data_IF_504586785566
#
_entry.id   IF_504586785566
#
_cell.length_a   1.000
_cell.length_b   1.000
_cell.length_c   1.000
_cell.angle_alpha   90.00
_cell.angle_beta   90.00
_cell.angle_gamma   90.00
#
_symmetry.space_group_name_H-M   'P 1'
#
loop_
_entity.id
_entity.type
_entity.pdbx_description
1 polymer ?
#
# COMPACT_ATOMS: atom_id res chain seq x y z
N UNK A 1 2.47 4.08 -24.26
CA UNK A 1 1.15 4.23 -23.81
C UNK A 1 0.71 3.32 -22.54
N UNK A 2 1.83 3.14 -21.56
CA UNK A 2 1.05 1.55 -20.10
C UNK A 2 1.48 2.41 -18.98
N UNK A 3 1.67 4.01 -18.69
CA UNK A 3 1.93 4.34 -17.61
C UNK A 3 0.84 4.47 -16.32
N UNK A 4 -0.58 4.61 -16.70
CA UNK A 4 -2.05 5.22 -16.34
C UNK A 4 -2.16 4.02 -15.30
N UNK A 5 -1.79 2.75 -16.28
CA UNK A 5 -2.73 1.66 -15.59
C UNK A 5 -1.72 0.49 -14.38
N UNK A 6 -0.58 1.27 -14.20
CA UNK A 6 0.08 0.25 -12.87
C UNK A 6 -0.44 1.45 -11.69
N UNK A 7 -0.77 2.71 -12.28
CA UNK A 7 -0.70 3.51 -11.48
C UNK A 7 -2.55 3.72 -11.06
N UNK A 8 -3.44 3.28 -11.50
CA UNK A 8 -4.52 3.31 -10.80
C UNK A 8 -5.20 1.98 -10.29
N UNK A 9 -6.14 2.05 -9.58
CA UNK A 9 -6.70 1.19 -8.51
C UNK A 9 -6.99 -0.25 -9.11
N UNK A 10 -6.70 -1.24 -9.09
CA UNK A 10 -6.71 -2.58 -9.74
C UNK A 10 -8.05 -2.77 -9.91
N UNK A 11 -8.97 -2.67 -8.88
CA UNK A 11 -10.48 -2.43 -8.87
C UNK A 11 -11.26 -1.41 -9.33
N UNK A 12 -10.54 -0.70 -9.96
CA UNK A 12 -10.58 0.31 -11.09
C UNK A 12 -10.87 -0.23 -12.50
N UNK A 13 -9.88 -1.03 -12.53
CA UNK A 13 -9.78 -1.35 -13.91
C UNK A 13 -10.85 -2.10 -14.39
N UNK A 14 -10.92 -1.51 -16.42
CA UNK A 14 -11.82 -2.37 -16.80
C UNK A 14 -11.24 -3.09 -17.99
N UNK A 15 -11.53 -4.12 -18.20
CA UNK A 15 -11.45 -5.19 -18.96
C UNK A 15 -10.27 -5.44 -19.68
N UNK A 16 -10.11 -4.32 -20.55
CA UNK A 16 -9.02 -4.16 -21.52
C UNK A 16 -7.71 -3.31 -20.48
N UNK A 17 -7.79 -3.01 -19.41
CA UNK A 17 -6.92 -2.75 -19.06
C UNK A 17 -5.91 -3.79 -17.82
N UNK A 18 -7.43 -4.44 -17.33
CA UNK A 18 -6.29 -6.11 -16.77
C UNK A 18 -6.08 -6.97 -18.18
N UNK A 19 -6.17 -7.21 -18.99
CA UNK A 19 -6.13 -7.58 -20.13
C UNK A 19 -4.05 -7.31 -20.17
N UNK A 20 -4.14 -5.65 -20.58
CA UNK A 20 -2.69 -5.35 -20.78
C UNK A 20 -2.33 -5.33 -19.45
N UNK A 21 -2.45 -5.48 -18.56
CA UNK A 21 -1.42 -5.04 -17.02
C UNK A 21 -0.94 -7.24 -17.31
N UNK A 22 -1.46 -8.52 -17.39
CA UNK A 22 -1.41 -9.23 -17.35
C UNK A 22 -0.01 -9.90 -18.34
N UNK A 23 -0.26 -9.06 -19.91
CA UNK A 23 0.71 -8.95 -20.69
C UNK A 23 2.24 -8.17 -20.18
N UNK A 24 2.33 -6.94 -19.32
CA UNK A 24 3.50 -6.57 -18.58
C UNK A 24 3.96 -7.44 -17.60
N UNK A 25 3.01 -8.25 -16.66
CA UNK A 25 3.25 -9.39 -15.77
C UNK A 25 4.06 -10.26 -16.56
N UNK A 26 4.05 -10.54 -17.57
CA UNK A 26 4.14 -11.91 -18.76
C UNK A 26 5.72 -11.12 -19.13
N UNK A 27 5.81 -10.25 -18.81
CA UNK A 27 7.13 -9.72 -19.91
C UNK A 27 8.18 -9.19 -18.82
N UNK A 28 7.69 -8.80 -17.72
CA UNK A 28 8.07 -8.73 -16.08
C UNK A 28 7.78 -9.19 -14.72
N UNK A 29 8.43 -10.20 -14.46
CA UNK A 29 7.73 -10.69 -13.07
C UNK A 29 7.77 -9.59 -11.88
N UNK A 30 9.74 -9.18 -11.80
CA UNK A 30 10.09 -7.90 -10.80
C UNK A 30 8.71 -6.93 -10.81
N UNK A 31 8.39 -6.27 -12.46
CA UNK A 31 7.68 -5.20 -12.31
C UNK A 31 5.93 -5.87 -11.95
N UNK A 32 5.78 -6.85 -12.10
CA UNK A 32 4.35 -7.88 -11.36
C UNK A 32 4.44 -7.60 -10.15
N UNK A 33 5.79 -8.15 -9.47
CA UNK A 33 5.82 -8.01 -7.57
C UNK A 33 5.63 -6.92 -7.28
N UNK A 34 6.47 -5.61 -8.04
CA UNK A 34 6.12 -4.60 -7.37
C UNK A 34 4.60 -3.63 -7.48
N UNK A 35 4.10 -3.94 -8.42
CA UNK A 35 2.35 -3.46 -8.83
C UNK A 35 1.67 -4.44 -7.41
N UNK A 36 2.00 -5.92 -7.13
CA UNK A 36 1.58 -6.19 -6.51
C UNK A 36 1.71 -6.10 -4.86
N UNK A 37 2.98 -5.44 -4.62
CA UNK A 37 3.15 -5.06 -3.54
C UNK A 37 2.70 -3.37 -3.13
N UNK A 38 2.21 -2.07 -4.23
CA UNK A 38 1.65 -1.34 -4.66
C UNK A 38 0.07 -1.32 -3.84
N UNK A 39 -0.06 -2.71 -4.71
CA UNK A 39 -1.79 -2.73 -4.17
C UNK A 39 -1.78 -3.29 -2.90
N UNK A 40 -1.08 -4.36 -2.57
CA UNK A 40 -1.15 -4.58 -0.96
C UNK A 40 -0.87 -3.40 0.18
N UNK A 41 -0.37 -2.68 -0.58
CA UNK A 41 -0.34 -1.19 0.46
C UNK A 41 -1.45 -0.41 0.31
N UNK A 42 -2.21 -0.84 -0.84
CA UNK A 42 -3.50 0.22 -0.42
C UNK A 42 -4.66 -0.48 0.12
N UNK A 43 -4.48 -1.98 0.15
CA UNK A 43 -5.39 -2.74 1.06
C UNK A 43 -4.90 -2.72 2.30
N UNK A 44 -3.78 -2.28 2.83
CA UNK A 44 -3.26 -1.88 4.34
C UNK A 44 -4.16 -1.02 4.91
N UNK A 45 -4.70 0.43 4.03
CA UNK A 45 -5.32 1.14 4.27
C UNK A 45 -6.92 1.07 4.14
N UNK A 46 -7.15 0.35 3.30
CA UNK A 46 -8.69 0.44 3.16
C UNK A 46 -9.78 -0.45 3.76
N UNK A 47 -9.36 -1.54 4.24
CA UNK A 47 -9.55 -2.90 5.14
C UNK A 47 -9.11 -3.32 6.49
N UNK A 48 -8.30 -2.73 6.93
CA UNK A 48 -7.94 -2.60 8.51
C UNK A 48 -8.38 -1.18 9.27
N UNK A 49 -9.90 -2.07 9.44
CA UNK A 49 -10.74 -0.98 10.61
C UNK A 49 -10.75 -1.65 12.36
N UNK A 50 -10.03 -2.09 12.19
CA UNK A 50 -10.17 -2.64 13.80
C UNK A 50 -9.01 -2.58 14.34
N UNK A 51 -8.43 -2.09 15.50
CA UNK A 51 -7.60 -2.02 16.71
C UNK A 51 -6.07 -1.80 15.89
N UNK A 52 -5.18 -2.42 16.64
CA UNK A 52 -3.67 -2.18 15.88
C UNK A 52 -3.34 -3.39 14.20
N UNK A 53 -4.29 -3.73 13.44
CA UNK A 53 -4.43 -4.33 12.81
C UNK A 53 -3.66 -3.55 11.47
N UNK A 54 -3.97 -2.60 11.21
CA UNK A 54 -3.49 -1.91 10.25
C UNK A 54 -2.18 -1.43 10.45
N UNK A 55 -1.86 -1.49 11.68
CA UNK A 55 -0.26 -1.19 11.99
C UNK A 55 0.55 -2.54 11.64
N UNK A 56 -0.20 -3.44 12.49
CA UNK A 56 0.73 -4.81 12.12
C UNK A 56 0.17 -5.35 10.10
N UNK A 57 -0.51 -5.26 9.46
CA UNK A 57 -0.02 -5.43 8.33
C UNK A 57 0.45 -4.20 7.52
N UNK A 58 0.73 -2.78 8.13
CA UNK A 58 2.05 -2.20 7.46
C UNK A 58 3.54 -2.86 8.13
N UNK A 59 3.53 -2.95 8.85
CA UNK A 59 4.92 -4.00 9.18
C UNK A 59 5.02 -5.13 8.76
N UNK A 60 4.27 -5.95 8.51
CA UNK A 60 4.39 -7.00 7.78
C UNK A 60 4.21 -6.28 5.82
N UNK A 61 3.99 -5.77 5.55
CA UNK A 61 3.95 -4.87 3.72
C UNK A 61 5.44 -4.45 4.45
N UNK A 62 5.74 -3.53 4.86
CA UNK A 62 7.29 -3.08 5.07
C UNK A 62 8.58 -4.43 4.64
N UNK A 63 8.26 -5.38 5.70
CA UNK A 63 9.54 -6.31 5.03
C UNK A 63 9.64 -7.00 3.74
N UNK A 64 8.09 -6.93 3.18
CA UNK A 64 8.57 -7.44 1.62
C UNK A 64 8.82 -6.29 1.06
N UNK A 65 8.30 -4.91 1.02
CA UNK A 65 8.66 -4.34 0.51
C UNK A 65 9.69 -3.46 0.33
N UNK A 66 10.86 -3.77 1.09
CA UNK A 66 12.00 -3.61 1.66
C UNK A 66 13.38 -3.69 0.77
N UNK A 67 12.85 -4.72 -0.08
CA UNK A 67 13.49 -5.73 -1.15
C UNK A 67 13.00 -4.88 -2.72
N UNK A 68 12.49 -3.82 -2.53
CA UNK A 68 11.87 -3.18 -4.07
C UNK A 68 11.97 -2.03 -3.93
N UNK A 69 11.18 -0.98 -2.73
CA UNK A 69 11.01 0.11 -2.60
C UNK A 69 11.80 0.43 -1.10
N UNK A 70 12.99 0.62 -1.11
CA UNK A 70 13.95 0.86 0.11
C UNK A 70 14.04 2.50 0.53
N UNK A 71 13.62 3.24 -0.39
CA UNK A 71 14.01 4.63 -0.08
C UNK A 71 11.77 4.66 0.46
N UNK A 72 10.70 4.75 -0.08
CA UNK A 72 9.49 4.99 0.67
C UNK A 72 9.77 3.77 1.77
N UNK A 73 10.12 2.56 1.99
CA UNK A 73 10.05 2.13 3.20
C UNK A 73 10.55 3.01 4.43
N UNK A 74 11.78 3.47 4.05
CA UNK A 74 12.42 4.53 4.81
C UNK A 74 11.60 5.79 5.22
N UNK A 75 11.01 6.21 4.08
CA UNK A 75 10.23 7.55 4.44
C UNK A 75 8.98 6.97 5.27
N UNK A 76 7.87 5.92 4.68
CA UNK A 76 7.07 5.44 5.92
C UNK A 76 7.45 5.25 7.35
N UNK A 77 9.01 4.81 7.78
CA UNK A 77 9.05 4.43 8.85
C UNK A 77 9.64 6.00 9.68
N UNK A 78 9.83 6.77 8.98
CA UNK A 78 9.93 7.86 9.66
C UNK A 78 8.82 8.96 9.73
N UNK A 79 7.45 8.82 9.19
CA UNK A 79 6.28 9.26 9.44
C UNK A 79 5.64 7.99 10.10
N UNK A 80 5.86 7.02 11.00
CA UNK A 80 5.52 6.58 11.68
C UNK A 80 4.66 6.96 13.04
N UNK A 81 4.60 7.54 13.65
CA UNK A 81 4.19 8.22 14.49
C UNK A 81 2.65 8.90 13.77
N UNK A 82 3.06 9.40 12.79
CA UNK A 82 1.62 10.36 11.90
C UNK A 82 0.71 9.11 11.65
N UNK A 83 1.33 8.05 11.13
CA UNK A 83 0.57 6.78 10.95
C UNK A 83 -0.49 5.88 11.69
N UNK A 84 0.57 6.03 12.97
CA UNK A 84 -0.25 5.44 13.91
C UNK A 84 -1.16 6.37 14.72
N UNK A 85 -1.03 7.84 14.56
CA UNK A 85 -2.42 8.77 14.92
C UNK A 85 -3.26 8.18 13.73
N UNK A 86 -3.07 8.18 12.60
CA UNK A 86 -4.19 8.22 11.66
C UNK A 86 -4.79 6.36 11.82
N UNK A 87 -4.22 5.39 12.41
CA UNK A 87 -4.73 4.33 12.64
C UNK A 87 -5.96 4.41 13.95
N UNK A 88 -5.03 4.88 14.71
CA UNK A 88 -5.78 5.42 16.00
C UNK A 88 -7.20 6.27 15.98
N UNK A 89 -7.14 7.11 15.59
CA UNK A 89 -8.18 7.83 14.84
C UNK A 89 -9.34 7.12 14.18
N UNK A 90 -8.80 6.29 13.55
CA UNK A 90 -9.97 5.18 12.56
C UNK A 90 -10.57 4.45 13.92
N UNK A 91 -9.60 4.14 15.04
CA UNK A 91 -10.02 3.19 16.13
C UNK A 91 -10.74 3.60 17.21
N UNK A 92 -10.99 5.15 17.29
CA UNK A 92 -11.60 5.62 18.09
C UNK A 92 -10.97 6.27 19.70
N UNK A 93 -9.57 6.24 19.09
CA UNK A 93 -8.34 6.61 20.10
C UNK A 93 -8.13 7.68 19.69
N UNK A 94 -8.56 9.26 20.46
CA UNK A 94 -7.68 10.05 20.82
C UNK A 94 -6.48 9.88 21.71
N UNK A 95 -5.14 9.57 21.63
CA UNK A 95 -4.29 10.40 22.21
C UNK A 95 -4.24 11.70 22.09
N UNK A 96 -4.23 12.24 23.37
CA UNK A 96 -4.36 14.13 23.78
C UNK A 96 -3.12 15.14 22.62
N UNK A 97 -3.81 16.09 22.09
CA UNK A 97 -2.89 17.49 22.22
C UNK A 97 -4.26 18.27 21.84
N UNK A 98 -4.27 18.92 22.38
CA UNK A 98 -5.14 20.14 22.41
C UNK A 98 -4.47 21.58 21.23
N UNK A 99 -4.94 21.91 20.28
CA UNK A 99 -4.24 22.75 19.28
C UNK A 99 -4.62 24.37 19.87
#
# INVERSE_FOLDING_TARGET
>A
MGEVQLLKNEGDLVEKERKKLEEVYKVSSKLGEMHKLKEEFREVFEKNTEGNEGLFALSDWLKKAMAYFPKSCQTIRRWIDEITAYFDKLNGFYFGSPI
#
